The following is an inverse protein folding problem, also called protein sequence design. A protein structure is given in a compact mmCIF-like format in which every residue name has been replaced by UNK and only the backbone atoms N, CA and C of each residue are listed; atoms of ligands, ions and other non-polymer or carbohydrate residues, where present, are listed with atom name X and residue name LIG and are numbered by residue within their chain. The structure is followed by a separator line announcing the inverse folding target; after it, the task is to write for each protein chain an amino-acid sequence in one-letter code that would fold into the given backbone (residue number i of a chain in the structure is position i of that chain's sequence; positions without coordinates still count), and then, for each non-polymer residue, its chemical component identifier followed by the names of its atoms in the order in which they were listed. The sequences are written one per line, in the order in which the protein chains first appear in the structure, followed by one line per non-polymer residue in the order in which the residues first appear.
data_IF_100790778987
#
_entry.id   IF_100790778987
#
_cell.length_a   1.000
_cell.length_b   1.000
_cell.length_c   1.000
_cell.angle_alpha   90.00
_cell.angle_beta   90.00
_cell.angle_gamma   90.00
#
_symmetry.space_group_name_H-M   'P 1'
#
loop_
_entity.id
_entity.type
_entity.pdbx_description
1 polymer ?
#
# COMPACT_ATOMS: atom_id res chain seq x y z
N UNK A 1 11.98 -7.35 4.83
CA UNK A 1 11.94 -8.94 5.75
C UNK A 1 12.96 -9.75 5.38
N UNK A 2 14.55 -10.53 6.41
CA UNK A 2 14.56 -11.78 5.76
C UNK A 2 14.55 -12.99 5.54
N UNK A 3 15.20 -13.01 4.33
CA UNK A 3 15.12 -13.99 3.37
C UNK A 3 14.62 -15.51 4.40
N UNK A 4 15.24 -15.58 5.59
CA UNK A 4 15.95 -16.58 6.70
C UNK A 4 13.84 -16.84 6.72
N UNK A 5 13.32 -16.03 7.02
CA UNK A 5 11.22 -16.16 7.93
C UNK A 5 10.65 -17.13 6.62
N UNK A 6 11.00 -16.35 5.37
CA UNK A 6 9.86 -16.95 4.86
C UNK A 6 10.64 -18.64 4.34
N UNK A 7 11.80 -18.65 4.06
CA UNK A 7 12.52 -20.36 4.44
C UNK A 7 12.18 -21.10 5.63
N UNK A 8 12.14 -20.12 6.63
CA UNK A 8 11.83 -21.03 7.89
C UNK A 8 10.01 -21.93 7.78
N UNK A 9 9.07 -20.33 7.16
CA UNK A 9 7.97 -20.79 7.03
C UNK A 9 7.49 -21.69 5.85
N UNK A 10 8.39 -22.06 4.83
CA UNK A 10 8.40 -23.30 4.08
C UNK A 10 9.14 -24.31 4.12
N UNK A 11 10.13 -24.53 5.49
CA UNK A 11 10.59 -25.57 5.83
C UNK A 11 9.05 -26.12 6.84
N UNK A 12 8.82 -25.24 7.38
CA UNK A 12 7.62 -25.71 8.45
C UNK A 12 6.55 -26.61 7.94
N UNK A 13 5.78 -25.90 6.35
CA UNK A 13 4.95 -26.37 5.10
C UNK A 13 5.52 -27.58 4.97
N UNK A 14 7.04 -27.62 4.38
CA UNK A 14 7.27 -29.39 3.62
C UNK A 14 6.89 -29.83 4.43
N UNK A 15 7.47 -29.97 6.34
CA UNK A 15 7.34 -30.75 7.32
C UNK A 15 6.08 -31.79 7.62
N UNK A 16 4.75 -30.53 7.48
CA UNK A 16 3.52 -30.66 8.22
C UNK A 16 2.59 -31.45 7.34
N UNK A 17 3.16 -30.91 5.36
CA UNK A 17 2.55 -31.53 4.67
C UNK A 17 3.34 -33.51 4.47
N UNK A 18 4.69 -32.91 4.51
CA UNK A 18 5.09 -34.71 4.87
C UNK A 18 4.67 -35.28 5.57
N UNK A 19 4.65 -34.88 7.13
CA UNK A 19 3.83 -35.66 8.06
C UNK A 19 2.65 -36.53 7.91
N UNK A 20 1.49 -35.27 7.43
CA UNK A 20 0.00 -35.32 6.59
C UNK A 20 0.56 -36.77 5.69
N UNK A 21 0.88 -36.59 4.76
CA UNK A 21 1.27 -37.55 3.83
C UNK A 21 2.05 -38.79 4.47
N UNK A 22 2.96 -38.53 5.67
CA UNK A 22 3.25 -40.01 5.94
C UNK A 22 2.07 -40.70 7.14
N UNK A 23 1.42 -40.24 7.53
CA UNK A 23 0.28 -40.78 8.13
C UNK A 23 -0.78 -41.29 7.48
N UNK A 24 -1.18 -41.22 6.50
CA UNK A 24 -1.57 -41.59 5.15
C UNK A 24 -0.96 -42.82 4.39
N UNK A 25 0.25 -42.53 4.31
CA UNK A 25 0.68 -43.52 3.96
C UNK A 25 1.17 -45.22 4.80
N UNK A 26 1.24 -44.54 6.53
CA UNK A 26 0.92 -45.77 7.56
C UNK A 26 -0.39 -46.34 7.35
N UNK A 27 -1.82 -45.31 7.76
CA UNK A 27 -2.72 -46.35 7.71
C UNK A 27 -3.22 -46.76 6.77
N UNK A 28 -2.68 -46.59 5.24
CA UNK A 28 -2.71 -47.75 3.91
C UNK A 28 -1.88 -48.64 3.90
N UNK A 29 -0.76 -48.72 4.38
CA UNK A 29 0.31 -49.85 4.94
C UNK A 29 -0.53 -50.92 6.07
N UNK A 30 -0.77 -50.20 7.23
CA UNK A 30 -1.77 -51.08 8.46
C UNK A 30 -3.25 -51.80 7.77
N UNK A 31 -4.18 -50.53 6.92
CA UNK A 31 -4.81 -51.59 5.78
C UNK A 31 -4.74 -52.49 4.93
N UNK A 32 -3.64 -52.44 4.24
CA UNK A 32 -3.23 -53.67 3.40
C UNK A 32 -2.82 -54.83 4.26
N UNK A 33 -1.84 -54.76 5.23
CA UNK A 33 -1.27 -55.49 6.48
C UNK A 33 -2.87 -56.51 7.10
N UNK A 34 -3.51 -55.57 7.11
CA UNK A 34 -4.92 -56.51 7.49
C UNK A 34 -5.68 -57.10 6.66
N UNK A 35 -5.64 -56.56 5.60
CA UNK A 35 -5.92 -57.57 4.48
C UNK A 35 -5.17 -58.73 3.99
N UNK A 36 -4.45 -58.83 4.37
CA UNK A 36 -3.32 -60.02 4.47
C UNK A 36 -3.62 -60.88 5.52
N UNK A 37 -4.53 -60.88 6.32
CA UNK A 37 -4.39 -61.44 8.06
C UNK A 37 -6.14 -61.81 8.78
N UNK A 38 -6.56 -61.20 8.06
CA UNK A 38 -8.04 -60.95 8.58
C UNK A 38 -9.21 -61.50 7.47
N UNK A 39 -10.50 -61.99 8.17
CA UNK A 39 -11.44 -62.49 7.37
C UNK A 39 -11.95 -61.53 6.81
N UNK A 40 -13.26 -61.77 6.19
CA UNK A 40 -13.48 -60.87 4.93
C UNK A 40 -14.49 -59.37 5.88
N UNK A 41 -15.56 -60.21 7.09
CA UNK A 41 -16.75 -59.27 7.83
C UNK A 41 -15.61 -58.35 8.61
N UNK A 42 -14.23 -58.72 8.94
CA UNK A 42 -13.48 -57.51 10.26
C UNK A 42 -12.57 -56.67 9.08
N UNK A 43 -12.60 -57.28 8.12
CA UNK A 43 -11.85 -55.81 6.98
C UNK A 43 -12.64 -54.79 6.92
N UNK A 44 -13.87 -55.27 6.26
CA UNK A 44 -14.81 -54.27 6.38
C UNK A 44 -15.19 -52.95 7.42
N UNK A 45 -14.94 -53.67 8.51
CA UNK A 45 -15.59 -52.97 9.74
C UNK A 45 -14.08 -51.89 10.63
N UNK A 46 -13.00 -52.75 10.31
CA UNK A 46 -11.71 -51.54 10.14
C UNK A 46 -11.17 -50.68 9.42
N UNK A 47 -11.62 -50.84 8.11
CA UNK A 47 -11.18 -50.55 6.72
C UNK A 47 -12.52 -49.04 7.40
N UNK A 48 -13.78 -49.23 7.46
CA UNK A 48 -14.45 -47.92 7.88
C UNK A 48 -13.95 -46.89 8.58
N UNK A 49 -13.17 -47.68 9.90
CA UNK A 49 -12.78 -46.90 11.20
C UNK A 49 -11.25 -46.37 10.76
N UNK A 50 -10.19 -46.90 9.67
CA UNK A 50 -9.36 -46.49 9.36
C UNK A 50 -9.16 -45.32 8.22
N UNK A 51 -10.46 -45.22 7.49
CA UNK A 51 -10.49 -44.40 6.24
C UNK A 51 -11.20 -43.41 7.13
N UNK A 52 -12.01 -43.02 8.33
CA UNK A 52 -12.74 -42.59 8.65
C UNK A 52 -11.88 -41.92 9.69
N UNK A 53 -10.81 -42.07 10.23
CA UNK A 53 -9.54 -41.61 10.85
C UNK A 53 -8.66 -41.05 9.95
N UNK A 54 -8.26 -41.28 8.67
CA UNK A 54 -7.07 -40.87 7.70
C UNK A 54 -8.21 -40.02 7.19
N UNK A 55 -9.21 -39.44 6.95
CA UNK A 55 -10.51 -38.76 6.33
C UNK A 55 -10.35 -37.46 7.62
N UNK A 56 -10.38 -37.87 9.01
CA UNK A 56 -9.87 -36.85 9.61
C UNK A 56 -9.12 -36.25 9.77
N UNK A 57 -7.91 -36.78 10.02
CA UNK A 57 -6.45 -36.11 10.19
C UNK A 57 -6.30 -35.35 8.86
N UNK A 58 -6.33 -35.56 7.79
CA UNK A 58 -6.97 -35.00 6.65
C UNK A 58 -7.45 -33.35 6.42
N UNK A 59 -8.80 -33.95 6.94
CA UNK A 59 -9.69 -32.60 7.11
C UNK A 59 -8.88 -31.78 8.12
N UNK A 60 -8.53 -32.63 9.40
CA UNK A 60 -7.32 -31.33 10.18
C UNK A 60 -6.25 -30.78 9.65
N UNK A 61 -5.71 -31.47 8.85
CA UNK A 61 -4.44 -30.82 8.36
C UNK A 61 -4.62 -29.68 7.59
N UNK A 62 -5.69 -29.81 6.32
CA UNK A 62 -6.27 -28.68 5.95
C UNK A 62 -6.34 -27.45 6.30
N UNK A 63 -7.37 -27.80 7.85
CA UNK A 63 -8.26 -26.66 8.78
C UNK A 63 -6.82 -25.56 9.27
N UNK A 64 -5.82 -27.06 9.94
CA UNK A 64 -4.64 -26.26 10.72
C UNK A 64 -3.64 -25.32 9.54
N UNK A 65 -3.49 -25.64 8.23
CA UNK A 65 -2.94 -25.05 7.33
C UNK A 65 -3.58 -23.53 6.91
N UNK A 66 -4.70 -24.18 6.65
CA UNK A 66 -6.03 -22.41 6.51
C UNK A 66 -5.64 -21.18 7.64
N UNK A 67 -5.49 -21.85 8.99
CA UNK A 67 -5.35 -21.12 9.90
C UNK A 67 -4.21 -20.55 10.27
N UNK A 68 -3.17 -21.17 9.99
CA UNK A 68 -1.39 -20.80 10.03
C UNK A 68 -1.70 -19.61 8.42
N UNK A 69 -1.97 -20.18 7.94
CA UNK A 69 -1.91 -19.06 6.04
C UNK A 69 -2.68 -17.88 6.53
N UNK A 70 -3.45 -17.86 7.35
CA UNK A 70 -4.66 -16.82 7.25
C UNK A 70 -4.62 -16.02 8.04
N UNK A 71 -3.14 -16.33 9.36
CA UNK A 71 -2.91 -15.77 10.28
C UNK A 71 -1.68 -14.88 9.66
N UNK A 72 -0.72 -15.53 9.39
CA UNK A 72 0.60 -15.00 8.45
C UNK A 72 0.29 -14.23 7.26
N UNK A 73 -0.70 -14.37 7.02
CA UNK A 73 -1.42 -13.35 5.29
C UNK A 73 -1.87 -11.94 7.10
N UNK A 74 -2.68 -12.33 7.67
CA UNK A 74 -3.44 -10.99 8.47
C UNK A 74 -2.08 -10.41 8.89
N UNK A 75 -0.74 -11.26 9.51
CA UNK A 75 0.28 -10.76 10.06
C UNK A 75 1.23 -9.84 8.68
N UNK A 76 1.24 -9.93 7.87
CA UNK A 76 1.63 -9.16 6.30
C UNK A 76 0.89 -8.05 6.10
N UNK A 77 -0.48 -7.99 6.55
CA UNK A 77 -1.12 -7.26 5.69
C UNK A 77 -1.18 -6.09 7.23
N UNK A 78 -0.70 -6.32 8.32
CA UNK A 78 -0.23 -5.64 9.25
C UNK A 78 0.79 -4.90 9.13
N UNK A 79 1.71 -5.56 9.00
CA UNK A 79 3.00 -5.24 8.65
C UNK A 79 3.32 -4.36 7.62
N UNK A 80 2.78 -4.35 5.90
CA UNK A 80 2.41 -3.43 5.35
C UNK A 80 2.10 -2.04 5.33
N UNK A 81 0.83 -2.28 6.52
CA UNK A 81 0.14 -1.34 7.09
C UNK A 81 0.94 -0.43 7.75
N UNK A 82 1.46 -0.98 8.63
CA UNK A 82 2.28 -0.44 9.35
C UNK A 82 3.28 0.41 8.51
N UNK A 83 4.26 -0.53 7.75
CA UNK A 83 5.51 -0.29 6.95
C UNK A 83 5.12 1.33 5.91
N UNK A 84 3.79 1.25 5.53
CA UNK A 84 2.80 2.44 4.72
C UNK A 84 2.74 3.84 5.71
N UNK A 85 2.11 3.17 7.11
CA UNK A 85 2.21 4.51 8.09
C UNK A 85 3.22 4.67 8.72
N UNK A 86 4.28 4.16 8.51
CA UNK A 86 5.82 4.74 8.61
C UNK A 86 6.67 5.24 7.84
N UNK A 87 6.02 5.22 6.79
CA UNK A 87 6.37 5.36 5.33
C UNK A 87 5.72 7.31 5.18
N UNK A 88 4.61 7.02 5.35
CA UNK A 88 3.51 8.76 5.76
C UNK A 88 4.16 9.09 6.73
N UNK A 89 4.41 8.76 7.48
CA UNK A 89 5.49 9.22 9.05
C UNK A 89 6.39 10.20 8.59
N UNK A 90 7.27 9.56 7.52
CA UNK A 90 8.49 9.84 7.13
C UNK A 90 8.57 11.18 6.27
N UNK A 91 7.52 10.85 5.60
CA UNK A 91 7.03 12.06 4.92
C UNK A 91 6.88 13.18 5.28
N UNK A 92 6.02 13.28 6.43
CA UNK A 92 5.29 14.20 7.22
C UNK A 92 6.34 14.95 8.20
N UNK A 93 7.34 14.10 8.74
CA UNK A 93 8.68 14.69 9.31
C UNK A 93 9.61 15.25 8.70
N UNK A 94 9.70 14.62 7.28
CA UNK A 94 11.00 15.26 7.28
C UNK A 94 10.90 16.55 6.72
N UNK A 95 12.23 17.31 7.71
CA UNK A 95 12.70 18.61 7.72
C UNK A 95 12.78 19.29 6.78
N UNK A 96 13.01 19.45 5.61
CA UNK A 96 13.33 19.70 4.41
C UNK A 96 11.99 20.24 3.73
N UNK A 97 11.19 18.63 3.40
CA UNK A 97 9.85 18.90 3.19
C UNK A 97 8.77 19.61 3.81
N UNK A 98 8.99 19.49 5.27
CA UNK A 98 7.96 20.35 6.14
C UNK A 98 8.51 22.25 6.12
N UNK A 99 9.75 22.28 5.67
CA UNK A 99 10.48 23.74 5.57
C UNK A 99 9.76 24.51 4.33
N UNK A 100 9.54 23.59 3.36
CA UNK A 100 8.92 24.04 1.96
C UNK A 100 7.94 24.30 2.17
N UNK A 101 6.95 23.22 2.59
CA UNK A 101 5.50 22.80 2.91
C UNK A 101 5.25 24.18 3.31
N UNK A 102 5.63 24.75 4.27
CA UNK A 102 5.40 25.88 5.39
C UNK A 102 5.12 27.58 4.54
N UNK A 103 6.98 27.38 3.86
CA UNK A 103 6.91 28.13 3.05
C UNK A 103 5.87 28.48 1.76
N UNK A 104 5.65 27.66 1.58
CA UNK A 104 4.58 27.66 0.29
C UNK A 104 3.02 28.27 1.11
N UNK A 105 2.72 27.54 2.29
CA UNK A 105 1.51 28.13 2.74
C UNK A 105 1.71 28.88 3.09
N UNK A 106 2.31 29.98 3.41
CA UNK A 106 2.38 31.48 3.73
C UNK A 106 2.56 31.99 2.67
N UNK A 107 3.51 31.73 1.29
CA UNK A 107 2.99 32.50 0.40
C UNK A 107 2.94 32.34 -1.02
N UNK A 108 1.51 31.37 -1.08
CA UNK A 108 1.51 30.19 -2.08
C UNK A 108 0.36 31.76 -2.98
N UNK A 109 0.28 32.92 -2.09
CA UNK A 109 -0.78 33.95 -3.23
C UNK A 109 0.29 34.95 -3.94
N UNK A 110 1.19 35.31 -3.45
CA UNK A 110 2.50 35.65 -4.26
C UNK A 110 3.25 35.06 -5.31
N UNK A 111 3.09 33.38 -5.16
CA UNK A 111 4.43 32.89 -5.63
C UNK A 111 2.65 32.07 -7.15
N UNK A 112 1.53 31.74 -6.61
CA UNK A 112 0.54 31.08 -7.14
C UNK A 112 -0.34 31.85 -7.72
N UNK A 113 -1.03 32.45 -7.40
CA UNK A 113 -2.28 33.57 -7.61
C UNK A 113 -1.86 33.93 -9.33
N UNK A 114 -1.25 34.43 -9.42
CA UNK A 114 -0.91 35.44 -11.05
C UNK A 114 0.45 34.42 -11.48
N UNK A 115 0.16 32.94 -11.93
CA UNK A 115 0.90 31.95 -13.25
C UNK A 115 0.74 32.66 -14.28
N UNK A 116 1.85 32.68 -15.18
CA UNK A 116 1.98 32.98 -16.43
C UNK A 116 0.87 31.93 -17.26
N UNK A 117 0.03 32.37 -18.30
CA UNK A 117 -0.50 32.07 -19.05
C UNK A 117 0.63 31.66 -20.74
N UNK A 118 1.44 30.76 -20.33
CA UNK A 118 2.60 30.29 -20.96
C UNK A 118 2.17 29.07 -20.94
N UNK A 119 2.73 28.04 -21.74
CA UNK A 119 3.39 26.70 -21.90
C UNK A 119 4.21 26.35 -20.60
N UNK A 120 4.06 25.49 -20.26
CA UNK A 120 5.10 25.13 -18.86
C UNK A 120 6.69 25.43 -18.71
N UNK A 121 6.70 24.63 -19.90
CA UNK A 121 8.39 24.88 -20.51
C UNK A 121 8.98 26.18 -20.20
N UNK A 122 7.90 27.17 -20.80
CA UNK A 122 8.48 28.77 -20.60
C UNK A 122 7.90 29.28 -19.30
N UNK A 123 7.04 28.71 -18.73
CA UNK A 123 6.33 29.33 -17.50
C UNK A 123 7.63 28.78 -16.20
N UNK A 124 7.92 27.45 -16.37
CA UNK A 124 8.73 27.40 -15.58
C UNK A 124 10.22 27.91 -15.22
N UNK A 125 10.50 28.69 -15.46
CA UNK A 125 11.56 29.77 -15.16
C UNK A 125 10.71 31.01 -14.48
N UNK A 126 9.65 31.17 -15.02
CA UNK A 126 9.06 32.03 -14.01
C UNK A 126 8.65 31.98 -13.00
N UNK A 127 7.90 30.72 -12.91
CA UNK A 127 7.92 30.47 -11.45
C UNK A 127 8.95 30.04 -10.52
N UNK A 128 9.97 29.52 -11.10
CA UNK A 128 10.74 29.18 -10.18
C UNK A 128 11.55 30.61 -9.69
N UNK A 129 11.58 31.42 -10.58
CA UNK A 129 12.08 32.63 -10.11
C UNK A 129 11.17 33.61 -9.13
N UNK A 130 10.10 33.44 -8.93
CA UNK A 130 9.03 33.40 -7.95
C UNK A 130 8.98 32.69 -6.37
N UNK A 131 9.44 31.51 -6.72
CA UNK A 131 10.14 31.23 -5.52
C UNK A 131 11.39 30.96 -4.79
N UNK A 132 11.98 31.61 -5.24
CA UNK A 132 13.55 31.91 -5.34
C UNK A 132 13.42 33.67 -4.67
N UNK A 133 12.90 33.68 -5.73
CA UNK A 133 12.23 35.77 -5.02
C UNK A 133 12.01 35.09 -3.37
N UNK A 134 10.97 34.82 -3.14
CA UNK A 134 9.91 34.97 -2.11
C UNK A 134 10.40 34.03 -1.16
N UNK A 135 11.57 33.20 -1.30
CA UNK A 135 11.95 32.09 -0.34
C UNK A 135 13.22 32.87 -0.05
N UNK A 136 14.35 33.92 -0.36
CA UNK A 136 15.24 34.62 -0.58
C UNK A 136 16.68 33.40 -0.80
N UNK A 137 16.48 33.05 -2.27
CA UNK A 137 16.96 31.71 -2.70
C UNK A 137 17.70 30.41 -1.79
N UNK A 138 16.23 30.56 -0.78
CA UNK A 138 16.67 29.23 -0.32
C UNK A 138 15.69 27.75 -0.64
N UNK A 139 14.66 28.23 -1.89
CA UNK A 139 14.31 27.43 -2.43
C UNK A 139 13.61 27.78 -3.65
N UNK A 140 13.70 26.53 -4.73
CA UNK A 140 13.59 26.43 -5.95
C UNK A 140 11.99 25.61 -6.02
N UNK A 141 11.22 25.59 -7.29
CA UNK A 141 10.01 25.03 -7.61
C UNK A 141 10.42 23.40 -7.77
N UNK A 142 11.74 23.15 -8.06
CA UNK A 142 12.39 21.62 -7.88
C UNK A 142 11.63 21.04 -6.60
N UNK A 143 12.06 21.52 -5.12
CA UNK A 143 11.34 21.45 -3.84
C UNK A 143 10.16 21.76 -3.80
N UNK A 144 9.80 22.34 -4.08
CA UNK A 144 8.10 22.45 -4.28
C UNK A 144 7.39 21.07 -4.73
N UNK A 145 8.10 20.79 -6.15
CA UNK A 145 7.68 19.64 -6.74
C UNK A 145 7.66 18.51 -5.77
N UNK A 146 8.82 18.01 -5.42
CA UNK A 146 8.84 17.52 -4.51
C UNK A 146 8.13 17.07 -3.31
N UNK A 147 7.78 18.00 -2.80
CA UNK A 147 6.85 17.86 -1.81
C UNK A 147 5.48 17.84 -2.62
N UNK A 148 4.83 17.89 -3.34
CA UNK A 148 3.79 17.69 -4.31
C UNK A 148 3.74 16.22 -4.28
N UNK A 149 4.82 15.87 -4.98
CA UNK A 149 4.86 14.34 -5.19
C UNK A 149 4.74 13.75 -3.86
N UNK A 150 5.79 13.96 -2.81
CA UNK A 150 5.42 13.07 -1.68
C UNK A 150 3.80 13.16 -0.93
N UNK A 151 3.18 14.02 -1.32
CA UNK A 151 1.19 14.34 -0.95
C UNK A 151 1.12 13.44 -1.87
N UNK A 152 1.42 13.46 -3.01
CA UNK A 152 0.67 12.43 -4.14
C UNK A 152 0.67 10.78 -4.06
N UNK A 153 2.08 10.83 -3.06
CA UNK A 153 2.67 9.40 -3.46
C UNK A 153 1.67 9.18 -2.21
N UNK A 154 1.64 10.02 -0.68
CA UNK A 154 0.98 8.97 0.22
C UNK A 154 -0.58 9.05 -0.05
N UNK A 155 -1.11 10.19 -0.94
CA UNK A 155 -2.53 9.70 -1.23
C UNK A 155 -2.70 8.20 -2.22
N UNK A 156 -1.63 8.17 -2.65
CA UNK A 156 -1.98 6.93 -3.86
C UNK A 156 -1.86 5.87 -2.71
N UNK A 157 -0.95 6.08 -1.07
CA UNK A 157 -0.81 4.51 -0.50
C UNK A 157 -2.16 4.30 0.31
N UNK A 158 -3.19 5.92 0.28
CA UNK A 158 -4.35 6.16 0.94
C UNK A 158 -5.27 5.48 0.14
N UNK A 159 -5.38 5.23 -1.09
CA UNK A 159 -6.27 5.56 -2.46
C UNK A 159 -6.10 3.30 -2.39
N UNK A 160 -4.95 2.67 -2.31
CA UNK A 160 -4.33 1.71 -2.71
C UNK A 160 -5.19 0.76 -1.20
N UNK A 161 -5.81 1.11 -0.19
CA UNK A 161 -5.91 1.13 1.10
C UNK A 161 -4.75 -0.09 1.83
N UNK A 162 -3.55 0.35 1.49
CA UNK A 162 -1.99 -0.12 2.14
C UNK A 162 -2.20 0.79 3.38
N UNK A 163 -2.98 1.59 3.88
CA UNK A 163 -2.62 2.17 5.06
C UNK A 163 -4.62 2.58 5.36
N UNK A 164 -5.07 1.87 7.09
CA UNK A 164 -6.43 2.06 7.51
C UNK A 164 -7.02 3.74 7.33
N UNK A 165 -8.04 3.73 6.64
CA UNK A 165 -8.73 5.10 6.00
C UNK A 165 -8.91 6.03 7.79
N UNK A 166 -9.58 5.22 8.70
CA UNK A 166 -9.70 5.99 10.01
C UNK A 166 -8.68 6.73 10.77
N UNK A 167 -7.15 5.97 10.41
CA UNK A 167 -5.72 6.33 11.40
C UNK A 167 -5.68 7.70 10.68
N UNK A 168 -5.89 7.67 9.21
CA UNK A 168 -5.29 8.98 8.37
C UNK A 168 -6.46 9.80 8.42
N UNK A 169 -7.31 9.87 8.29
CA UNK A 169 -8.52 11.03 8.20
C UNK A 169 -8.80 12.25 9.22
N UNK A 170 -7.93 11.91 10.44
CA UNK A 170 -8.19 13.25 11.22
C UNK A 170 -6.77 13.95 11.09
N UNK A 171 -5.69 13.27 11.06
CA UNK A 171 -4.22 14.11 10.98
C UNK A 171 -4.29 14.91 9.45
N UNK A 172 -4.37 13.60 8.75
CA UNK A 172 -4.03 13.82 7.44
C UNK A 172 -4.94 15.02 6.23
N UNK A 173 -6.30 15.10 6.93
CA UNK A 173 -7.40 15.59 6.60
C UNK A 173 -7.10 17.32 6.53
N UNK A 174 -6.42 17.74 7.70
CA UNK A 174 -6.36 19.38 7.74
C UNK A 174 -5.07 19.78 7.25
N UNK A 175 -4.01 18.62 6.78
CA UNK A 175 -2.88 18.36 6.20
C UNK A 175 -3.38 18.26 4.49
N UNK A 176 -3.63 17.49 4.20
CA UNK A 176 -3.85 17.55 2.77
C UNK A 176 -4.99 18.59 2.51
N UNK A 177 -5.65 18.74 3.02
CA UNK A 177 -7.20 20.16 2.83
C UNK A 177 -6.52 21.79 2.65
N UNK A 178 -5.04 21.90 3.51
CA UNK A 178 -4.54 23.66 3.56
C UNK A 178 -3.20 22.85 2.49
N UNK A 179 -2.76 21.63 1.88
CA UNK A 179 -2.06 21.64 1.02
C UNK A 179 -2.67 21.90 -0.18
N UNK A 180 -3.94 21.39 -0.79
CA UNK A 180 -4.51 21.31 -1.73
C UNK A 180 -4.93 22.54 -2.01
N UNK A 181 -5.97 23.18 -1.21
CA UNK A 181 -5.28 25.15 -1.14
C UNK A 181 -4.32 25.72 -1.88
N UNK A 182 -3.56 25.79 -1.05
CA UNK A 182 -2.20 26.03 -1.77
C UNK A 182 -1.48 25.58 -2.55
N UNK A 183 -1.66 24.54 -2.87
CA UNK A 183 -1.19 24.48 -4.34
C UNK A 183 -1.72 24.28 -5.56
N UNK A 184 -3.64 24.61 -5.46
CA UNK A 184 -4.47 24.31 -6.14
C UNK A 184 -4.34 24.97 -7.24
N UNK A 185 -4.20 26.36 -7.53
CA UNK A 185 -3.57 27.04 -8.92
C UNK A 185 -2.41 26.71 -9.37
N UNK A 186 -1.32 26.33 -8.96
CA UNK A 186 -0.28 25.17 -9.66
C UNK A 186 -0.41 23.90 -10.04
N UNK A 187 -1.48 23.26 -9.49
CA UNK A 187 -1.79 22.06 -9.85
C UNK A 187 -2.72 21.92 -11.31
N UNK A 188 -3.23 23.32 -11.05
CA UNK A 188 -4.81 23.47 -12.44
C UNK A 188 -3.62 24.31 -13.43
N UNK A 189 -2.88 25.12 -13.38
CA UNK A 189 -1.53 25.61 -14.00
C UNK A 189 -1.03 24.60 -15.04
N UNK A 190 -0.24 23.22 -14.06
CA UNK A 190 0.37 22.47 -14.73
C UNK A 190 -0.70 21.36 -15.56
N UNK A 191 -1.83 21.02 -15.18
CA UNK A 191 -2.94 20.52 -16.36
C UNK A 191 -3.20 21.27 -16.93
N UNK A 192 -3.52 22.30 -17.25
CA UNK A 192 -3.86 22.92 -18.39
C UNK A 192 -2.47 23.28 -19.46
N UNK A 193 -1.23 22.99 -19.06
CA UNK A 193 0.07 23.22 -19.67
C UNK A 193 0.77 22.26 -19.66
N UNK A 194 0.01 21.05 -20.36
CA UNK A 194 1.47 19.65 -20.24
C UNK A 194 2.93 20.00 -20.48
N UNK A 195 3.38 19.51 -20.78
CA UNK A 195 4.83 19.37 -21.17
C UNK A 195 4.45 18.67 -22.44
N UNK A 196 4.80 19.30 -23.82
CA UNK A 196 4.73 18.45 -25.27
C UNK A 196 5.40 17.29 -25.22
N UNK A 197 4.95 16.13 -25.91
CA UNK A 197 5.61 14.94 -25.61
C UNK A 197 5.66 14.06 -24.37
N UNK A 198 5.04 14.29 -23.53
CA UNK A 198 4.85 13.43 -22.32
C UNK A 198 3.37 12.90 -22.99
N UNK A 199 3.01 11.74 -22.65
CA UNK A 199 2.16 10.76 -23.09
C UNK A 199 0.72 11.69 -21.91
N UNK A 200 -0.70 11.59 -22.62
CA UNK A 200 -2.04 12.30 -22.15
C UNK A 200 -2.44 11.55 -20.82
N UNK A 201 -1.73 10.41 -20.35
CA UNK A 201 -2.06 9.50 -19.02
C UNK A 201 -0.99 10.39 -18.15
N UNK A 202 0.21 10.58 -18.45
CA UNK A 202 1.63 11.59 -17.52
C UNK A 202 0.98 12.97 -17.31
N UNK A 203 -0.42 13.42 -17.18
CA UNK A 203 -1.03 14.86 -17.29
C UNK A 203 -1.85 14.49 -16.04
N UNK A 204 -1.82 13.70 -15.56
CA UNK A 204 -2.44 12.99 -13.81
C UNK A 204 -1.74 13.50 -12.68
N UNK A 205 -1.22 15.03 -12.63
CA UNK A 205 -0.20 15.31 -11.75
C UNK A 205 -0.83 16.16 -10.84
N UNK A 206 -0.54 15.50 -9.17
CA UNK A 206 -1.28 15.60 -7.95
C UNK A 206 -2.98 14.58 -8.23
N UNK A 207 -2.72 13.56 -8.98
CA UNK A 207 -4.36 12.79 -9.14
C UNK A 207 -4.70 11.76 -8.06
N UNK A 208 -3.89 11.33 -7.57
CA UNK A 208 -4.45 10.66 -5.68
C UNK A 208 -4.75 11.66 -5.13
N UNK A 209 -4.00 12.70 -4.88
CA UNK A 209 -4.01 13.78 -3.84
C UNK A 209 -5.67 14.64 -3.68
N UNK A 210 -6.07 14.77 -5.69
CA UNK A 210 -7.40 15.27 -5.86
C UNK A 210 -8.17 14.16 -5.57
N UNK A 211 -8.28 12.88 -5.48
CA UNK A 211 -9.04 11.73 -5.20
C UNK A 211 -9.19 12.12 -3.50
N UNK A 212 -7.93 11.76 -2.98
CA UNK A 212 -8.15 11.82 -1.25
C UNK A 212 -8.75 13.21 -0.92
N UNK A 213 -9.01 14.10 -1.40
CA UNK A 213 -9.19 15.36 -0.97
C UNK A 213 -10.65 15.17 -1.69
N UNK A 214 -11.08 14.68 -2.77
CA UNK A 214 -13.08 14.52 -3.07
C UNK A 214 -13.47 13.50 -1.74
N UNK A 215 -12.78 12.49 -2.02
CA UNK A 215 -13.07 12.12 -0.09
C UNK A 215 -13.49 12.60 1.30
N UNK A 216 -12.59 13.63 0.94
CA UNK A 216 -12.57 14.53 2.36
C UNK A 216 -13.17 15.24 2.61
N UNK A 217 -13.51 16.30 1.32
CA UNK A 217 -14.03 17.95 1.53
C UNK A 217 -14.30 18.43 0.23
N UNK A 218 -15.66 16.93 -1.05
CA UNK A 218 -16.15 17.38 -2.11
C UNK A 218 -15.89 18.62 -2.80
N UNK A 219 -16.68 19.45 -1.79
CA UNK A 219 -16.55 21.08 -2.15
C UNK A 219 -15.69 21.57 -2.63
N UNK A 220 -14.69 21.48 -2.32
CA UNK A 220 -13.30 21.95 -2.88
C UNK A 220 -12.81 21.64 -4.01
N UNK A 221 -13.69 20.75 -4.77
CA UNK A 221 -13.37 20.44 -6.43
C UNK A 221 -14.27 21.04 -7.13
N UNK A 222 -15.40 21.22 -6.77
CA UNK A 222 -16.53 22.20 -6.97
C UNK A 222 -16.72 23.74 -7.51
N UNK A 223 -15.55 24.11 -8.56
CA UNK A 223 -15.22 25.41 -9.05
C UNK A 223 -14.43 25.37 -9.87
#
# INVERSE_FOLDING_TARGET
MDASQLLKGSKIFLHVAVGVAALISAAAAIIYAFQLKADLDSLEKYSIIFGSLATAAGVFGIALTVYIYGNQLRTMTKANELESILTVFRYIEDPGLRKVRWFVYHNHPIIFNDLPDVPLEEGWPIIDNKVRSASKEKFNLHEVDLVLNSLNDIAYLINTEHVPEKLIRNFLKHTFRRCYLSYKPYINYRKTHPIPGLDKDSSRYAHHLEEVIRRIDPSLLAE
#
